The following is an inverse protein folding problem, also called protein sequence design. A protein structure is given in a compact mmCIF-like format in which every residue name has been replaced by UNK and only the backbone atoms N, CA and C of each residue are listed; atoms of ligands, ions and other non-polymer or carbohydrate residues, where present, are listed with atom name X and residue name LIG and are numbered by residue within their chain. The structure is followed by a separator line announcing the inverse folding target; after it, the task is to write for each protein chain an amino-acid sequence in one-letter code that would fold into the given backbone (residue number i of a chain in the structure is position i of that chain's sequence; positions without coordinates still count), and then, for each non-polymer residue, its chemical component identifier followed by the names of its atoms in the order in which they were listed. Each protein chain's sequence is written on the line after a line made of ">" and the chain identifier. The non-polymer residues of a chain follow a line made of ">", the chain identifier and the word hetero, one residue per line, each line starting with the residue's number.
data_IF_788561115495
#
_entry.id   IF_788561115495
#
_cell.length_a   1.000
_cell.length_b   1.000
_cell.length_c   1.000
_cell.angle_alpha   90.00
_cell.angle_beta   90.00
_cell.angle_gamma   90.00
#
_symmetry.space_group_name_H-M   'P 1'
#
loop_
_entity.id
_entity.type
_entity.pdbx_description
1 polymer ?
#
# COMPACT_ATOMS: atom_id res chain seq x y z
N UNK A 1 -5.29 -15.18 0.17
CA UNK A 1 -5.30 -13.95 -0.57
C UNK A 1 -5.85 -13.12 -0.03
N UNK A 2 -5.30 -11.44 -0.40
CA UNK A 2 -5.93 -10.35 0.76
C UNK A 2 -7.14 -9.90 0.42
N UNK A 3 -7.95 -10.59 -0.87
CA UNK A 3 -8.87 -10.50 -1.08
C UNK A 3 -9.94 -10.92 -0.29
N UNK A 4 -9.84 -12.25 0.52
CA UNK A 4 -10.40 -13.14 1.16
C UNK A 4 -10.29 -13.12 2.83
N UNK A 5 -9.89 -12.28 3.29
CA UNK A 5 -9.41 -11.52 4.72
C UNK A 5 -9.48 -9.84 4.60
N UNK A 6 -9.65 -8.89 3.85
CA UNK A 6 -9.65 -8.03 4.03
C UNK A 6 -11.14 -7.27 3.30
N UNK A 7 -11.33 -6.03 4.15
CA UNK A 7 -12.80 -5.49 3.91
C UNK A 7 -12.49 -4.58 3.08
N UNK A 8 -11.16 -4.11 2.76
CA UNK A 8 -10.38 -3.09 1.46
C UNK A 8 -9.26 -3.37 1.26
N UNK A 9 -8.96 -3.73 0.09
CA UNK A 9 -7.64 -3.29 -0.96
C UNK A 9 -7.21 -2.29 -1.16
N UNK A 10 -6.20 -2.05 -1.15
CA UNK A 10 -5.47 -0.95 -1.80
C UNK A 10 -3.96 -1.97 -2.54
N UNK A 11 -4.12 -1.63 -3.86
CA UNK A 11 -2.92 -1.81 -4.32
C UNK A 11 -2.21 -0.78 -4.44
N UNK A 12 -0.49 -0.91 -4.20
CA UNK A 12 0.42 -0.55 -4.59
C UNK A 12 2.03 -0.57 -4.85
N UNK A 13 2.58 0.20 -5.39
CA UNK A 13 3.64 -0.40 -5.89
C UNK A 13 4.96 -0.78 -4.80
N UNK A 14 5.93 -1.90 -4.77
CA UNK A 14 6.61 -2.23 -4.06
C UNK A 14 8.23 -1.54 -4.08
N UNK A 15 8.76 -2.85 -5.12
CA UNK A 15 10.10 -2.48 -6.34
C UNK A 15 9.58 -3.15 -7.26
N UNK A 16 9.64 -2.14 -8.25
CA UNK A 16 9.06 -2.61 -9.62
C UNK A 16 9.88 -2.91 -10.56
N UNK A 17 11.03 -2.43 -10.12
CA UNK A 17 12.61 -2.71 -10.91
C UNK A 17 12.38 -2.27 -12.83
N UNK A 18 12.93 -3.01 -13.10
CA UNK A 18 12.79 -2.51 -14.74
C UNK A 18 11.17 -2.63 -15.21
N UNK A 19 10.06 -3.24 -14.81
CA UNK A 19 8.64 -3.32 -15.21
C UNK A 19 7.79 -2.04 -14.72
N UNK A 20 6.60 -2.11 -15.34
CA UNK A 20 5.78 -1.01 -15.00
C UNK A 20 4.94 -1.58 -14.11
N UNK A 21 4.60 -0.40 -12.62
CA UNK A 21 3.95 -0.81 -11.93
C UNK A 21 2.40 -0.59 -12.25
N UNK A 22 1.83 0.08 -13.40
CA UNK A 22 0.70 -0.03 -13.80
C UNK A 22 0.19 -1.48 -14.47
N UNK A 23 1.24 -2.53 -14.97
CA UNK A 23 0.96 -3.48 -15.25
C UNK A 23 1.04 -4.41 -14.68
N UNK A 24 1.95 -4.42 -13.84
CA UNK A 24 1.81 -4.79 -12.01
C UNK A 24 0.77 -5.33 -11.44
N UNK A 25 -0.01 -3.66 -10.94
CA UNK A 25 -0.88 -3.54 -9.97
C UNK A 25 -2.55 -4.72 -10.63
N UNK A 26 -2.30 -3.69 -12.62
CA UNK A 26 -3.17 -4.84 -13.43
C UNK A 26 -3.45 -6.19 -13.19
N UNK A 27 -2.72 -6.45 -13.12
CA UNK A 27 -2.18 -8.35 -12.88
C UNK A 27 -2.57 -8.90 -11.82
N UNK A 28 -2.33 -8.15 -10.40
CA UNK A 28 -2.98 -8.46 -9.50
C UNK A 28 -4.38 -8.25 -8.83
N UNK A 29 -4.97 -6.86 -9.41
CA UNK A 29 -6.18 -6.37 -9.64
C UNK A 29 -6.94 -7.27 -10.24
N UNK A 30 -6.52 -8.15 -11.11
CA UNK A 30 -7.03 -9.39 -11.83
C UNK A 30 -7.73 -10.88 -10.89
N UNK A 31 -6.32 -10.90 -10.15
CA UNK A 31 -6.64 -11.80 -9.30
C UNK A 31 -7.46 -12.00 -7.80
N UNK A 32 -6.92 -10.13 -7.44
CA UNK A 32 -8.28 -10.18 -6.09
C UNK A 32 -9.77 -10.16 -6.50
N UNK A 33 -10.18 -9.83 -7.92
CA UNK A 33 -11.64 -9.96 -8.46
C UNK A 33 -11.76 -11.26 -8.72
N UNK A 34 -10.96 -12.08 -9.07
CA UNK A 34 -11.60 -13.53 -9.40
C UNK A 34 -11.74 -14.17 -8.12
N UNK A 35 -10.88 -13.90 -6.77
CA UNK A 35 -10.79 -14.70 -5.81
C UNK A 35 -12.10 -14.09 -5.39
N UNK A 36 -12.24 -12.44 -5.19
CA UNK A 36 -13.84 -12.55 -4.27
C UNK A 36 -14.57 -10.83 -4.81
N UNK A 37 -15.65 -11.64 -5.65
CA UNK A 37 -16.21 -10.00 -6.24
C UNK A 37 -17.24 -9.54 -5.29
N UNK A 38 -16.77 -8.13 -5.74
CA UNK A 38 -17.32 -7.24 -4.55
C UNK A 38 -16.81 -6.33 -3.49
N UNK A 39 -15.39 -7.06 -3.51
CA UNK A 39 -13.93 -6.42 -2.66
C UNK A 39 -14.39 -5.40 -3.14
N UNK A 40 -13.77 -3.94 -2.13
CA UNK A 40 -13.89 -2.82 -2.41
C UNK A 40 -12.01 -2.53 -2.41
N UNK A 41 -11.93 -2.20 -3.75
CA UNK A 41 -10.62 -2.13 -4.71
C UNK A 41 -10.11 -0.63 -4.74
N UNK A 42 -8.95 -0.31 -4.63
CA UNK A 42 -8.69 1.14 -5.36
C UNK A 42 -7.14 0.78 -5.72
N UNK A 43 -6.02 1.44 -6.45
CA UNK A 43 -5.03 1.38 -7.10
C UNK A 43 -4.17 2.80 -6.76
N UNK A 44 -3.13 2.92 -6.12
CA UNK A 44 -2.60 3.91 -5.72
C UNK A 44 -1.09 3.56 -6.12
N UNK A 45 -0.58 3.81 -6.91
CA UNK A 45 0.63 3.20 -7.07
C UNK A 45 1.61 4.38 -6.54
N UNK A 46 1.85 5.65 -5.92
CA UNK A 46 2.69 5.74 -4.81
C UNK A 46 2.03 5.15 -3.45
N UNK A 47 3.34 5.09 -2.85
CA UNK A 47 3.18 3.55 -1.95
C UNK A 47 3.24 4.83 -0.91
N UNK A 48 3.59 6.11 -0.78
CA UNK A 48 3.53 7.08 0.85
C UNK A 48 1.78 7.30 0.68
N UNK A 49 1.46 7.79 -0.64
CA UNK A 49 -0.10 7.71 -0.89
C UNK A 49 -1.28 7.32 -0.38
N UNK A 50 -0.71 5.49 -1.02
CA UNK A 50 -1.62 4.28 -0.59
C UNK A 50 -1.37 4.46 0.70
N UNK A 51 -0.33 4.69 1.60
CA UNK A 51 -0.50 4.23 3.12
C UNK A 51 -1.37 5.60 3.28
N UNK A 52 -1.13 6.78 3.28
CA UNK A 52 -1.90 7.82 3.69
C UNK A 52 -3.61 7.52 3.34
N UNK A 53 -3.56 7.42 2.09
CA UNK A 53 -4.75 7.41 1.69
C UNK A 53 -6.17 6.32 2.93
N UNK A 54 -5.18 4.64 2.68
CA UNK A 54 -5.68 3.67 3.99
C UNK A 54 -5.81 4.12 5.40
N UNK A 55 -4.99 4.67 5.96
CA UNK A 55 -4.90 5.36 7.40
C UNK A 55 -5.97 6.46 7.12
N UNK A 56 -6.06 7.32 6.02
CA UNK A 56 -6.99 8.58 6.11
C UNK A 56 -8.69 7.42 5.87
N UNK A 57 -8.68 6.41 5.25
CA UNK A 57 -10.04 5.44 5.44
C UNK A 57 -10.33 4.78 6.37
N UNK A 58 -9.46 4.75 7.39
CA UNK A 58 -9.79 3.89 8.38
C UNK A 58 -10.20 4.32 9.64
N UNK A 59 -11.53 3.78 10.44
CA UNK A 59 -12.16 4.50 11.57
C UNK A 59 -11.36 3.24 13.01
N UNK A 60 -12.15 4.53 13.86
CA UNK A 60 -11.78 3.41 15.06
C UNK A 60 -11.99 2.50 15.01
N UNK A 61 -11.34 1.73 15.46
CA UNK A 61 -11.49 0.26 15.50
C UNK A 61 -11.25 -1.21 14.79
N UNK A 62 -10.74 -0.25 13.67
CA UNK A 62 -10.28 -0.75 12.25
C UNK A 62 -8.32 -1.08 12.70
N UNK A 63 -8.15 -2.32 11.64
CA UNK A 63 -6.60 -2.44 11.19
C UNK A 63 -6.05 -2.22 10.15
N UNK A 64 -5.15 -1.44 10.09
CA UNK A 64 -4.66 -0.96 8.77
C UNK A 64 -3.21 -1.87 8.50
N UNK A 65 -3.20 -3.01 7.40
CA UNK A 65 -2.22 -3.89 7.75
C UNK A 65 -1.23 -3.59 6.24
N UNK A 66 0.00 -2.99 6.08
CA UNK A 66 0.88 -2.61 5.13
C UNK A 66 1.93 -3.80 4.93
N UNK A 67 2.08 -4.23 3.92
CA UNK A 67 2.64 -5.67 3.51
C UNK A 67 3.39 -5.27 1.90
N UNK A 68 4.73 -6.36 1.76
CA UNK A 68 5.42 -6.00 0.65
C UNK A 68 6.80 -6.09 1.31
N UNK A 69 7.31 -4.71 1.74
CA UNK A 69 8.48 -3.99 2.16
C UNK A 69 9.11 -4.43 3.62
N UNK A 70 8.08 -4.61 4.56
CA UNK A 70 8.76 -4.87 5.96
C UNK A 70 9.85 -3.78 5.76
N UNK A 71 10.98 -4.04 6.72
CA UNK A 71 12.05 -2.98 7.33
C UNK A 71 12.77 -2.35 6.15
N UNK A 72 12.66 -2.50 5.00
CA UNK A 72 13.49 -2.47 3.64
C UNK A 72 13.45 -0.71 3.58
N UNK A 73 14.48 -0.09 3.52
CA UNK A 73 13.92 1.23 3.61
C UNK A 73 14.69 2.45 1.73
N UNK A 74 14.09 1.29 0.71
CA UNK A 74 14.04 1.89 -0.55
C UNK A 74 12.86 1.52 -1.39
N UNK A 75 12.67 1.92 -2.07
CA UNK A 75 11.82 1.61 -3.70
C UNK A 75 12.92 1.54 -4.52
N UNK A 76 12.93 0.39 -5.50
CA UNK A 76 13.86 0.10 -6.45
C UNK A 76 12.84 0.17 -7.88
N UNK A 77 12.99 1.45 -8.66
CA UNK A 77 12.90 1.60 -9.96
C UNK A 77 13.55 1.73 -11.26
N UNK A 78 13.97 0.98 -11.76
CA UNK A 78 14.93 0.50 -13.18
C UNK A 78 16.63 -0.13 -11.85
N UNK A 79 17.15 0.89 -11.95
CA UNK A 79 18.54 0.66 -11.68
C UNK A 79 18.68 2.03 -10.29
N UNK A 80 17.68 2.45 -10.43
CA UNK A 80 17.10 3.68 -9.11
C UNK A 80 16.87 3.06 -7.95
N UNK A 81 17.43 3.11 -6.40
CA UNK A 81 16.64 3.29 -5.08
C UNK A 81 16.84 4.52 -4.73
N UNK A 82 15.19 4.52 -4.72
CA UNK A 82 14.44 6.02 -3.28
C UNK A 82 14.29 5.39 -2.61
N UNK A 83 14.98 6.48 -1.74
CA UNK A 83 14.65 6.54 -0.04
C UNK A 83 13.16 6.42 0.15
N UNK A 84 12.60 5.23 0.97
CA UNK A 84 11.10 4.99 1.30
C UNK A 84 11.33 3.88 2.40
N UNK A 85 10.39 4.55 3.10
CA UNK A 85 9.85 3.31 4.66
C UNK A 85 8.51 3.36 4.83
N UNK A 86 7.62 2.46 4.87
CA UNK A 86 6.43 1.86 5.40
C UNK A 86 5.74 2.91 6.69
N UNK A 87 7.23 2.36 7.60
CA UNK A 87 7.02 3.33 9.06
C UNK A 87 7.52 4.56 9.40
N UNK A 88 8.07 5.42 8.20
CA UNK A 88 8.51 7.27 8.42
C UNK A 88 7.43 7.15 7.99
N UNK A 89 6.74 6.73 6.22
CA UNK A 89 5.15 7.16 6.19
C UNK A 89 4.17 7.02 6.71
N UNK A 90 4.10 6.08 8.08
CA UNK A 90 2.96 6.17 9.41
C UNK A 90 3.43 6.84 10.03
N UNK A 91 4.61 7.61 10.58
CA UNK A 91 5.09 8.69 11.21
C UNK A 91 4.79 9.97 10.98
N UNK A 92 4.90 9.95 9.70
CA UNK A 92 4.40 11.05 8.78
C UNK A 92 3.08 11.49 8.63
N UNK A 93 2.17 10.63 8.54
CA UNK A 93 0.88 10.87 7.97
C UNK A 93 0.56 11.12 10.01
N UNK A 94 0.93 10.41 10.59
CA UNK A 94 0.60 10.36 12.37
C UNK A 94 0.82 12.32 12.72
N UNK A 95 2.02 12.48 12.56
CA UNK A 95 2.16 13.87 12.55
C UNK A 95 1.60 15.12 11.91
N UNK A 96 1.21 14.76 10.61
CA UNK A 96 0.21 15.55 9.77
C UNK A 96 -1.40 15.77 10.80
N UNK A 97 -1.46 14.49 11.49
CA UNK A 97 -2.79 14.40 12.02
C UNK A 97 -2.78 15.25 13.67
N UNK A 98 -1.30 15.27 13.80
CA UNK A 98 -1.56 15.25 15.47
C UNK A 98 -1.58 14.33 16.20
N UNK A 99 -1.42 13.35 16.06
CA UNK A 99 -1.57 12.30 16.79
C UNK A 99 -0.21 11.27 17.29
N UNK A 100 0.08 10.66 18.24
CA UNK A 100 1.36 10.17 18.53
C UNK A 100 1.33 8.80 18.08
N UNK A 101 1.86 8.38 17.11
CA UNK A 101 1.89 7.01 16.69
C UNK A 101 3.49 6.35 17.61
N UNK A 102 3.26 4.86 18.72
CA UNK A 102 4.15 4.91 19.31
C UNK A 102 4.68 3.49 18.85
#
# INVERSE_FOLDING_TARGET
>A
MAAQYADRVIITMDNPRGEDPAEIARQIEQGVLEARRGTVLSTILDREAAVFAALEGAKSGDVVVISGKGPEKHIVIGDRKIPYSDRDAVLAWAARKGVTWR
#
